data_IF_918658489288
#
_entry.id   IF_918658489288
#
_cell.length_a   1.000
_cell.length_b   1.000
_cell.length_c   1.000
_cell.angle_alpha   90.00
_cell.angle_beta   90.00
_cell.angle_gamma   90.00
#
_symmetry.space_group_name_H-M   'P 1'
#
loop_
_entity.id
_entity.type
_entity.pdbx_description
1 polymer ?
#
# COMPACT_ATOMS: atom_id res chain seq x y z
N UNK A 1 8.24 -2.32 3.50
CA UNK A 1 8.95 -1.22 5.22
C UNK A 1 9.82 -0.20 4.16
N UNK A 2 9.63 0.95 5.27
CA UNK A 2 10.04 2.02 4.94
C UNK A 2 11.62 2.36 5.93
N UNK A 3 12.44 3.88 5.39
CA UNK A 3 13.78 3.88 5.96
C UNK A 3 13.39 3.86 7.47
N UNK A 4 12.21 4.11 8.42
CA UNK A 4 12.40 4.25 9.75
C UNK A 4 11.89 2.62 10.36
N UNK A 5 12.30 1.36 9.39
CA UNK A 5 11.59 0.12 10.07
C UNK A 5 10.05 -0.34 9.91
N UNK A 6 9.39 1.24 9.40
CA UNK A 6 7.69 0.78 9.73
C UNK A 6 7.37 0.08 8.86
N UNK A 7 6.48 -1.01 8.87
CA UNK A 7 5.94 -1.95 8.10
C UNK A 7 4.33 -1.18 7.35
N UNK A 8 4.04 -0.83 5.81
CA UNK A 8 2.95 -0.98 5.33
C UNK A 8 2.13 -2.05 5.07
N UNK A 9 1.08 -2.64 5.63
CA UNK A 9 0.26 -3.71 4.82
C UNK A 9 -0.85 -3.50 4.19
N UNK A 10 -0.88 -3.80 3.08
CA UNK A 10 -2.04 -4.01 2.45
C UNK A 10 -3.44 -5.28 3.28
N UNK A 11 -4.69 -4.43 2.95
CA UNK A 11 -5.80 -5.54 3.48
C UNK A 11 -6.37 -5.67 2.79
N UNK A 12 -6.34 -7.35 2.23
CA UNK A 12 -7.24 -8.07 1.46
C UNK A 12 -9.23 -7.65 2.12
N UNK A 13 -10.34 -7.14 1.61
CA UNK A 13 -11.46 -7.07 2.59
C UNK A 13 -11.41 -5.59 3.63
N UNK A 14 -10.18 -5.12 3.74
CA UNK A 14 -9.81 -4.29 4.62
C UNK A 14 -9.60 -2.84 4.27
N UNK A 15 -10.52 -2.47 3.09
CA UNK A 15 -10.45 -1.04 2.99
C UNK A 15 -9.28 -0.05 3.04
N UNK A 16 -8.40 -0.90 3.98
CA UNK A 16 -7.16 -0.25 3.87
C UNK A 16 -5.54 -0.05 3.58
N UNK A 17 -4.66 0.39 3.94
CA UNK A 17 -3.44 0.54 3.86
C UNK A 17 -3.22 0.37 5.33
N UNK A 18 -2.11 -0.56 6.22
CA UNK A 18 -2.38 0.16 7.83
C UNK A 18 -0.37 0.07 8.28
N UNK A 19 0.00 0.94 8.44
CA UNK A 19 1.28 1.33 8.91
C UNK A 19 1.71 0.72 10.28
N UNK A 20 2.53 0.31 10.31
CA UNK A 20 2.77 -0.38 12.10
C UNK A 20 4.84 -0.48 12.51
N UNK A 21 4.68 -0.01 13.26
CA UNK A 21 6.12 -0.10 14.17
C UNK A 21 6.45 -1.20 13.81
N UNK A 22 8.21 -1.40 14.27
CA UNK A 22 9.03 -2.55 14.21
C UNK A 22 8.77 -3.52 15.38
N UNK A 23 7.78 -2.64 16.34
CA UNK A 23 7.49 -3.46 17.34
C UNK A 23 5.97 -4.06 17.04
N UNK A 24 5.29 -4.00 16.09
CA UNK A 24 4.06 -4.06 15.92
C UNK A 24 2.98 -3.35 16.65
N UNK A 25 3.21 -2.36 16.85
CA UNK A 25 2.09 -0.95 17.11
C UNK A 25 1.38 -0.62 16.23
N UNK A 26 0.09 -0.26 16.31
CA UNK A 26 -0.31 0.77 15.35
C UNK A 26 0.05 2.08 15.12
N UNK A 27 0.39 2.91 13.66
CA UNK A 27 1.28 4.47 13.38
C UNK A 27 0.10 4.87 13.19
N UNK A 28 -0.86 3.93 11.87
CA UNK A 28 -2.04 4.90 11.52
C UNK A 28 -2.42 4.18 10.11
N UNK A 29 -3.37 4.52 9.28
CA UNK A 29 -4.36 4.18 8.26
C UNK A 29 -4.44 5.20 6.83
N UNK A 30 -4.14 4.08 6.08
CA UNK A 30 -4.52 5.20 4.67
C UNK A 30 -6.12 4.60 4.33
N UNK A 31 -7.13 5.34 4.50
CA UNK A 31 -8.42 4.44 4.00
C UNK A 31 -8.32 4.24 2.48
N UNK A 32 -8.93 3.02 1.67
CA UNK A 32 -9.15 2.93 0.18
C UNK A 32 -10.92 2.85 0.10
N UNK A 33 -10.83 3.66 -1.01
CA UNK A 33 -12.40 3.42 -1.75
C UNK A 33 -12.86 1.92 -2.04
N UNK A 34 -12.30 0.80 -2.13
CA UNK A 34 -12.31 -0.55 -2.51
C UNK A 34 -11.75 -1.51 -1.07
N UNK A 35 -12.33 -2.94 -1.10
CA UNK A 35 -12.39 -3.46 0.10
C UNK A 35 -11.00 -4.50 -0.74
N UNK A 36 -10.57 -4.51 -1.96
CA UNK A 36 -9.49 -5.64 -2.18
C UNK A 36 -8.47 -4.93 -2.43
N UNK A 37 -7.29 -4.16 -1.15
CA UNK A 37 -6.65 -4.03 -1.11
C UNK A 37 -5.14 -5.11 -1.61
N UNK A 38 -4.72 -5.44 -2.18
CA UNK A 38 -3.12 -6.45 -2.42
C UNK A 38 -2.51 -6.32 -1.89
N UNK A 39 -1.35 -5.16 -2.19
CA UNK A 39 -0.12 -4.92 -1.89
C UNK A 39 0.33 -3.27 -1.95
N UNK A 40 1.64 -2.76 -1.57
CA UNK A 40 2.02 -1.54 -1.74
C UNK A 40 3.48 -1.63 -2.00
N UNK A 41 4.23 -0.30 -2.26
CA UNK A 41 5.41 -0.41 -3.04
C UNK A 41 6.06 0.74 -2.82
N UNK A 42 7.16 1.76 -2.27
CA UNK A 42 7.70 3.03 -2.55
C UNK A 42 8.06 2.79 -3.74
N UNK A 43 8.05 3.61 -4.46
CA UNK A 43 8.14 4.18 -6.12
C UNK A 43 8.79 5.89 -6.08
N UNK A 44 8.75 6.37 -7.59
CA UNK A 44 9.20 7.28 -7.67
C UNK A 44 10.80 7.34 -7.19
N UNK A 45 11.57 8.85 -7.58
CA UNK A 45 13.22 9.08 -7.70
C UNK A 45 13.27 9.05 -6.18
N UNK A 46 12.55 9.83 -5.72
CA UNK A 46 12.52 9.75 -4.23
C UNK A 46 12.18 8.62 -2.95
N UNK A 47 11.92 7.61 -3.71
CA UNK A 47 11.21 6.81 -3.02
C UNK A 47 9.78 7.21 -1.94
N UNK A 48 9.64 8.37 -2.31
CA UNK A 48 8.58 8.72 -1.15
C UNK A 48 6.88 8.84 -1.73
N UNK A 49 6.94 7.53 -2.78
CA UNK A 49 5.42 7.37 -3.09
C UNK A 49 5.21 6.34 -2.88
N UNK A 50 3.93 5.78 -2.15
CA UNK A 50 3.70 4.22 -1.86
C UNK A 50 2.60 4.35 -3.13
N UNK A 51 3.17 3.11 -4.42
CA UNK A 51 2.09 2.58 -4.99
C UNK A 51 1.48 1.69 -4.33
N UNK A 52 -0.31 1.76 -4.70
CA UNK A 52 -1.13 0.59 -3.92
C UNK A 52 -2.04 -0.03 -4.78
N UNK A 53 -1.03 -1.56 -5.12
CA UNK A 53 -2.03 -2.16 -6.15
C UNK A 53 -3.62 -2.70 -5.48
N UNK A 54 -4.73 -2.96 -6.34
CA UNK A 54 -5.87 -3.73 -5.81
C UNK A 54 -6.19 -4.53 -6.72
N UNK A 55 -7.31 -5.45 -6.71
CA UNK A 55 -7.73 -6.92 -7.08
C UNK A 55 -9.44 -6.38 -7.48
N UNK A 56 -9.79 -7.34 -8.74
CA UNK A 56 -11.04 -7.11 -8.64
C UNK A 56 -11.58 -8.66 -9.05
N UNK A 57 -11.77 -8.51 -7.76
CA UNK A 57 -12.25 -10.39 -7.54
C UNK A 57 -13.83 -9.81 -7.07
N UNK A 58 -15.37 -10.01 -7.78
CA UNK A 58 -16.70 -10.23 -7.72
C UNK A 58 -17.03 -8.91 -6.90
N UNK A 59 -16.50 -7.93 -8.26
CA UNK A 59 -16.64 -6.29 -7.87
C UNK A 59 -18.28 -5.89 -7.71
N UNK A 60 -18.63 -5.17 -6.67
CA UNK A 60 -19.70 -4.26 -7.12
C UNK A 60 -19.29 -2.99 -7.52
N UNK A 61 -19.09 -2.62 -9.14
CA UNK A 61 -18.90 -1.26 -8.82
C UNK A 61 -19.71 -0.58 -9.31
N UNK A 62 -20.83 -0.74 -8.35
CA UNK A 62 -21.84 0.80 -8.42
C UNK A 62 -21.16 1.26 -7.13
N UNK A 63 -20.86 0.46 -6.23
CA UNK A 63 -20.22 0.52 -5.01
C UNK A 63 -18.35 0.85 -4.95
N UNK A 64 -17.95 0.06 -5.74
CA UNK A 64 -16.24 0.46 -5.87
C UNK A 64 -16.07 0.48 -7.14
N UNK A 65 -16.38 1.84 -7.57
CA UNK A 65 -16.39 2.13 -9.54
C UNK A 65 -14.35 1.90 -9.52
N UNK A 66 -13.85 2.08 -8.21
CA UNK A 66 -12.67 1.90 -8.57
C UNK A 66 -11.58 0.61 -8.24
N UNK A 67 -12.79 -0.59 -8.17
CA UNK A 67 -11.67 -1.70 -7.88
C UNK A 67 -10.24 -1.94 -9.37
N UNK A 68 -9.77 -2.13 -8.74
CA UNK A 68 -8.66 -3.00 -9.76
C UNK A 68 -7.87 -1.52 -10.07
N UNK A 69 -8.03 -0.85 -9.62
CA UNK A 69 -7.33 0.55 -10.46
C UNK A 69 -5.88 1.01 -9.43
N UNK A 70 -4.85 1.19 -10.00
CA UNK A 70 -4.15 1.24 -9.42
C UNK A 70 -3.97 2.46 -8.72
N UNK A 71 -3.39 2.87 -7.46
CA UNK A 71 -3.15 4.01 -6.28
C UNK A 71 -1.69 4.49 -6.38
N UNK A 72 -1.98 5.97 -6.11
CA UNK A 72 -0.22 6.49 -5.39
C UNK A 72 -0.44 7.52 -4.20
N UNK A 73 0.48 7.60 -3.33
CA UNK A 73 0.06 8.48 -2.50
C UNK A 73 1.54 9.23 -2.02
N UNK A 74 1.64 10.16 -1.57
CA UNK A 74 2.75 10.93 -1.02
C UNK A 74 3.04 10.37 0.20
N UNK A 75 4.08 10.13 0.82
CA UNK A 75 4.56 9.65 2.56
C UNK A 75 5.48 10.69 2.87
N UNK A 76 5.27 10.63 4.11
CA UNK A 76 6.26 12.03 4.64
C UNK A 76 8.10 10.93 4.92
N UNK A 77 7.88 9.38 4.51
CA UNK A 77 8.84 8.81 4.58
C UNK A 77 9.17 8.69 3.42
N UNK A 78 10.49 7.77 3.19
CA UNK A 78 11.08 7.03 2.03
C UNK A 78 10.72 5.68 2.38
N UNK A 79 11.23 4.77 1.22
CA UNK A 79 11.09 3.27 1.27
C UNK A 79 12.56 2.49 0.57
N UNK A 80 12.82 1.69 0.74
CA UNK A 80 13.86 1.24 -0.39
C UNK A 80 13.55 0.76 -2.00
N UNK A 81 14.92 0.95 -2.62
CA UNK A 81 14.77 0.20 -4.00
C UNK A 81 14.73 -1.11 -3.79
N UNK A 82 13.71 -1.67 -4.79
CA UNK A 82 13.42 -3.52 -4.77
C UNK A 82 14.85 -3.85 -4.83
N UNK A 83 16.28 -4.26 -4.31
CA UNK A 83 17.11 -5.62 -4.91
C UNK A 83 16.91 -6.11 -6.10
N UNK A 84 17.56 -6.07 -7.04
CA UNK A 84 17.61 -6.82 -8.40
C UNK A 84 17.57 -8.22 -7.81
N UNK A 85 16.95 -9.22 -8.62
CA UNK A 85 17.33 -10.65 -8.10
C UNK A 85 18.70 -10.66 -9.05
N UNK A 86 19.64 -11.43 -8.69
CA UNK A 86 20.69 -11.62 -8.66
C UNK A 86 20.98 -13.40 -8.72
N UNK A 87 21.62 -14.17 -10.10
CA UNK A 87 21.50 -15.41 -10.60
C UNK A 87 23.07 -15.24 -9.46
#
# INVERSE_FOLDING_TARGET
>A
MDCEGRVWRAHWGGHRITCFSLHGEWLGVIPMPMPQVTSSVFGNSALSTLHITTAVRNPDFAEHPLAGVLFRIFTPTTGFASPPFVD
#
